data_IF_029073119208
#
_entry.id   IF_029073119208
#
_cell.length_a   1.000
_cell.length_b   1.000
_cell.length_c   1.000
_cell.angle_alpha   90.00
_cell.angle_beta   90.00
_cell.angle_gamma   90.00
#
_symmetry.space_group_name_H-M   'P 1'
#
loop_
_entity.id
_entity.type
_entity.pdbx_description
1 polymer ?
#
# COMPACT_ATOMS: atom_id res chain seq x y z
N UNK A 1 -64.54 -34.52 1.67
CA UNK A 1 -63.86 -34.98 2.54
C UNK A 1 -62.41 -33.65 1.85
N UNK A 2 -62.67 -32.57 2.87
CA UNK A 2 -61.97 -31.26 2.89
C UNK A 2 -60.82 -31.81 3.01
N UNK A 3 -59.29 -31.38 2.39
CA UNK A 3 -58.46 -31.24 2.68
C UNK A 3 -57.87 -29.47 2.68
N UNK A 4 -58.11 -29.17 3.90
CA UNK A 4 -57.16 -27.80 4.10
C UNK A 4 -56.09 -27.62 3.95
N UNK A 5 -55.68 -26.71 3.02
CA UNK A 5 -54.18 -25.95 2.76
C UNK A 5 -53.63 -25.73 3.77
N UNK A 6 -52.61 -26.28 4.52
CA UNK A 6 -51.91 -25.60 5.14
C UNK A 6 -50.66 -24.82 5.09
N UNK A 7 -51.26 -23.22 5.18
CA UNK A 7 -50.32 -21.94 4.53
C UNK A 7 -48.82 -22.17 5.67
N UNK A 8 -47.52 -22.43 4.55
CA UNK A 8 -46.52 -22.37 4.75
C UNK A 8 -45.71 -20.78 4.85
N UNK A 9 -45.37 -20.54 6.02
CA UNK A 9 -45.33 -19.10 5.91
C UNK A 9 -43.65 -19.29 5.75
N UNK A 10 -43.17 -18.68 4.06
CA UNK A 10 -42.45 -18.93 3.74
C UNK A 10 -41.31 -17.14 5.02
N UNK A 11 -40.76 -17.58 6.02
CA UNK A 11 -39.59 -16.61 7.07
C UNK A 11 -38.33 -16.68 5.90
N UNK A 12 -39.09 -15.46 4.92
CA UNK A 12 -37.63 -14.44 3.94
C UNK A 12 -36.61 -13.70 4.82
N UNK A 13 -36.01 -14.42 5.83
CA UNK A 13 -34.72 -13.90 6.77
C UNK A 13 -33.79 -13.61 5.51
N UNK A 14 -33.41 -13.46 4.26
CA UNK A 14 -32.28 -12.59 3.76
C UNK A 14 -33.16 -11.50 2.73
N UNK A 15 -32.38 -10.25 3.07
CA UNK A 15 -32.48 -8.74 2.37
C UNK A 15 -32.98 -7.99 3.23
N UNK A 16 -32.65 -7.41 4.46
CA UNK A 16 -33.14 -6.24 4.69
C UNK A 16 -31.48 -5.24 4.17
N UNK A 17 -31.21 -4.52 3.50
CA UNK A 17 -30.24 -3.41 3.69
C UNK A 17 -29.95 -2.84 4.88
N UNK A 18 -29.21 -2.67 5.76
CA UNK A 18 -29.04 -2.07 6.78
C UNK A 18 -29.19 -0.84 6.86
N UNK A 19 -30.01 0.28 7.47
CA UNK A 19 -30.44 1.58 7.26
C UNK A 19 -29.07 2.15 7.62
N UNK A 20 -28.47 2.78 7.18
CA UNK A 20 -27.10 3.44 7.50
C UNK A 20 -28.14 4.83 7.56
N UNK A 21 -27.86 6.08 8.04
CA UNK A 21 -28.48 7.23 8.37
C UNK A 21 -27.05 8.31 7.69
N UNK A 22 -27.36 9.05 6.84
CA UNK A 22 -26.56 9.81 6.68
C UNK A 22 -25.04 10.14 8.18
N UNK A 23 -26.62 11.00 9.10
CA UNK A 23 -25.20 11.05 10.29
C UNK A 23 -24.03 10.32 10.43
N UNK A 24 -24.69 9.16 10.61
CA UNK A 24 -23.55 8.03 10.89
C UNK A 24 -22.45 7.66 10.22
N UNK A 25 -22.98 7.88 8.68
CA UNK A 25 -22.13 7.67 7.68
C UNK A 25 -21.04 8.73 7.75
N UNK A 26 -21.16 10.43 8.15
CA UNK A 26 -20.71 11.17 8.04
C UNK A 26 -18.87 11.07 9.23
N UNK A 27 -19.91 10.41 10.59
CA UNK A 27 -18.97 9.95 11.68
C UNK A 27 -18.45 9.23 11.55
N UNK A 28 -18.56 8.26 10.46
CA UNK A 28 -17.56 7.25 10.08
C UNK A 28 -16.66 7.81 9.27
N UNK A 29 -17.34 8.97 8.24
CA UNK A 29 -16.23 9.14 7.39
C UNK A 29 -15.08 10.10 8.11
N UNK A 30 -15.64 10.60 9.05
CA UNK A 30 -14.87 11.33 9.93
C UNK A 30 -13.96 10.75 10.79
N UNK A 31 -14.56 9.84 11.61
CA UNK A 31 -13.22 8.61 11.83
C UNK A 31 -12.36 8.11 10.89
N UNK A 32 -12.52 7.74 9.75
CA UNK A 32 -11.38 7.26 8.90
C UNK A 32 -10.81 8.39 8.55
N UNK A 33 -10.73 9.68 8.35
CA UNK A 33 -10.13 10.83 7.83
C UNK A 33 -8.92 11.20 8.78
N UNK A 34 -10.19 10.47 10.28
CA UNK A 34 -9.14 11.00 11.54
C UNK A 34 -8.32 10.02 11.64
N UNK A 35 -7.93 8.76 11.89
CA UNK A 35 -7.29 7.24 12.28
C UNK A 35 -6.01 7.18 10.99
N UNK A 36 -7.32 7.31 9.70
CA UNK A 36 -6.11 6.51 8.64
C UNK A 36 -5.98 7.65 7.47
N UNK A 37 -6.54 8.81 7.49
CA UNK A 37 -6.44 9.60 6.55
C UNK A 37 -7.64 9.46 5.04
N UNK A 38 -8.16 7.98 5.36
CA UNK A 38 -8.74 8.08 4.13
C UNK A 38 -10.24 8.86 3.70
N UNK A 39 -10.51 9.45 2.75
CA UNK A 39 -11.57 10.56 2.49
C UNK A 39 -12.62 9.37 1.59
N UNK A 40 -13.60 9.48 2.15
CA UNK A 40 -14.95 9.16 1.29
C UNK A 40 -15.87 10.32 0.97
N UNK A 41 -15.73 9.97 -0.60
CA UNK A 41 -16.66 11.43 -1.11
C UNK A 41 -18.37 10.21 -0.67
N UNK A 42 -19.10 11.67 -1.01
CA UNK A 42 -20.28 11.49 -0.58
C UNK A 42 -21.21 10.42 -1.09
N UNK A 43 -20.95 9.95 -2.48
CA UNK A 43 -21.61 8.76 -2.90
C UNK A 43 -21.14 6.94 -2.56
N UNK A 44 -20.15 7.08 -1.43
CA UNK A 44 -19.65 6.07 -1.21
C UNK A 44 -20.41 4.97 -0.19
N UNK A 45 -21.47 5.31 0.30
CA UNK A 45 -22.34 4.76 1.40
C UNK A 45 -22.65 2.90 1.35
N UNK A 46 -22.99 2.75 -0.16
CA UNK A 46 -22.86 1.31 -0.84
C UNK A 46 -21.46 0.51 -0.45
N UNK A 47 -20.07 1.11 -1.03
CA UNK A 47 -19.24 0.59 -0.10
C UNK A 47 -18.47 0.39 1.12
N UNK A 48 -19.28 1.37 1.84
CA UNK A 48 -19.42 1.40 3.67
C UNK A 48 -20.33 0.48 4.00
N UNK A 49 -21.07 0.04 3.51
CA UNK A 49 -22.32 -1.14 3.68
C UNK A 49 -21.92 -2.41 3.42
N UNK A 50 -21.21 -2.71 2.05
CA UNK A 50 -20.71 -4.17 1.69
C UNK A 50 -19.52 -4.40 2.44
N UNK A 51 -18.73 -3.27 2.68
CA UNK A 51 -17.39 -3.75 3.50
C UNK A 51 -17.15 -4.22 4.45
N UNK A 52 -18.20 -3.44 5.61
CA UNK A 52 -18.27 -3.13 6.92
C UNK A 52 -19.53 -4.05 7.50
N UNK A 53 -20.27 -4.98 6.71
CA UNK A 53 -21.53 -5.92 6.76
C UNK A 53 -20.76 -7.17 7.80
N UNK A 54 -19.65 -8.05 7.01
CA UNK A 54 -19.26 -9.24 7.40
C UNK A 54 -18.87 -8.50 9.02
N UNK A 55 -17.95 -7.86 9.57
CA UNK A 55 -17.48 -7.12 10.48
C UNK A 55 -18.64 -6.99 11.73
N UNK A 56 -19.50 -5.96 10.77
CA UNK A 56 -20.83 -5.50 12.15
C UNK A 56 -21.31 -7.57 12.11
N UNK A 57 -21.23 -8.18 11.48
CA UNK A 57 -22.08 -9.52 11.95
C UNK A 57 -21.44 -9.67 13.23
N UNK A 58 -20.50 -10.36 12.86
CA UNK A 58 -19.00 -10.77 13.28
C UNK A 58 -18.89 -9.80 14.98
N UNK A 59 -19.06 -9.00 14.94
CA UNK A 59 -19.29 -8.38 16.39
C UNK A 59 -20.63 -7.83 16.93
N UNK A 60 -21.75 -8.38 16.10
CA UNK A 60 -23.44 -8.30 16.55
C UNK A 60 -23.66 -6.74 16.66
N UNK A 61 -23.21 -6.09 15.89
CA UNK A 61 -23.72 -5.29 15.59
C UNK A 61 -24.76 -4.48 14.66
N UNK A 62 -25.70 -3.74 15.39
CA UNK A 62 -26.93 -3.63 14.56
C UNK A 62 -26.84 -2.35 13.60
N UNK A 63 -26.04 -0.99 13.54
CA UNK A 63 -26.24 0.04 13.47
C UNK A 63 -24.61 0.51 12.74
N UNK A 64 -24.34 1.15 11.48
CA UNK A 64 -23.05 1.98 11.79
C UNK A 64 -22.89 3.06 12.84
N UNK A 65 -24.00 3.60 13.25
CA UNK A 65 -23.57 4.21 14.77
C UNK A 65 -23.30 3.74 15.54
N UNK A 66 -23.47 2.38 16.00
CA UNK A 66 -22.98 1.21 17.22
C UNK A 66 -21.96 1.19 17.09
N UNK A 67 -20.94 0.91 15.46
CA UNK A 67 -19.14 0.37 15.22
C UNK A 67 -18.97 1.88 15.90
N UNK A 68 -19.43 2.58 15.31
CA UNK A 68 -18.32 4.05 15.34
C UNK A 68 -18.42 4.81 16.78
N UNK A 69 -19.51 4.56 17.65
CA UNK A 69 -19.27 4.42 19.03
C UNK A 69 -18.13 3.50 19.42
N UNK A 70 -18.23 2.43 19.12
CA UNK A 70 -17.84 1.63 19.55
C UNK A 70 -16.17 1.87 19.60
N UNK A 71 -15.77 2.20 18.25
CA UNK A 71 -14.28 2.61 17.96
C UNK A 71 -13.64 3.91 18.84
N UNK A 72 -14.73 4.86 18.48
CA UNK A 72 -14.34 5.96 19.23
C UNK A 72 -14.27 5.55 20.67
N UNK A 73 -14.75 4.76 21.93
CA UNK A 73 -14.86 4.57 23.06
C UNK A 73 -13.39 3.94 23.13
N UNK A 74 -12.89 3.07 22.11
CA UNK A 74 -11.47 2.36 22.21
C UNK A 74 -11.78 1.56 23.24
N UNK A 75 -10.06 0.28 23.17
CA UNK A 75 -10.14 -0.87 23.94
C UNK A 75 -10.11 -1.95 22.61
N UNK A 76 -10.98 -1.94 21.59
CA UNK A 76 -11.16 -2.78 20.44
C UNK A 76 -10.21 -2.63 19.48
N UNK A 77 -8.72 -2.61 19.89
CA UNK A 77 -8.60 -3.14 18.53
C UNK A 77 -8.08 -4.02 17.42
N UNK A 78 -9.07 -5.12 18.07
CA UNK A 78 -9.16 -6.33 16.99
C UNK A 78 -10.09 -5.40 15.89
N UNK A 79 -11.14 -4.89 16.02
CA UNK A 79 -12.49 -4.17 15.70
C UNK A 79 -11.87 -2.41 14.47
N UNK A 80 -10.86 -2.64 15.12
CA UNK A 80 -9.95 -1.18 14.33
C UNK A 80 -9.52 -1.59 13.76
N UNK A 81 -8.73 -2.77 13.62
CA UNK A 81 -7.66 -3.11 12.85
C UNK A 81 -8.55 -3.72 11.31
N UNK A 82 -10.11 -4.77 11.80
CA UNK A 82 -10.71 -5.06 10.66
C UNK A 82 -11.41 -4.38 9.94
N UNK A 83 -11.94 -3.29 10.23
CA UNK A 83 -12.53 -2.10 9.72
C UNK A 83 -11.54 -1.28 9.45
N UNK A 84 -10.14 -0.79 9.40
CA UNK A 84 -9.20 -0.17 8.47
C UNK A 84 -8.58 -1.55 7.57
N UNK A 85 -8.40 -2.39 7.86
CA UNK A 85 -8.49 -3.36 6.63
C UNK A 85 -9.58 -3.72 5.51
N UNK A 86 -10.87 -3.65 6.17
CA UNK A 86 -11.80 -3.72 5.18
C UNK A 86 -12.32 -2.31 4.17
N UNK A 87 -11.56 -1.38 4.60
CA UNK A 87 -11.89 0.09 4.68
C UNK A 87 -10.75 0.54 3.41
N UNK A 88 -9.19 -0.17 3.47
CA UNK A 88 -8.55 0.26 2.55
C UNK A 88 -8.70 -0.40 1.22
N UNK A 89 -7.70 -0.15 0.02
CA UNK A 89 -8.19 -0.56 -0.82
C UNK A 89 -6.68 -1.10 -1.51
N UNK A 90 -6.60 -2.33 -1.69
CA UNK A 90 -5.34 -2.95 -1.23
C UNK A 90 -5.02 -3.17 -3.41
N UNK A 91 -5.66 -3.30 -3.96
CA UNK A 91 -5.54 -3.27 -5.54
C UNK A 91 -3.87 -3.27 -6.11
N UNK A 92 -3.16 -3.76 -6.62
CA UNK A 92 -1.56 -3.89 -6.67
C UNK A 92 -1.57 -4.87 -7.78
N UNK A 93 -0.47 -4.96 -8.97
CA UNK A 93 0.15 -5.88 -9.17
C UNK A 93 1.71 -5.85 -9.75
N UNK A 94 2.36 -6.41 -10.31
CA UNK A 94 3.88 -6.72 -10.35
C UNK A 94 4.06 -5.78 -11.06
N UNK A 95 5.17 -5.01 -11.13
CA UNK A 95 5.95 -4.36 -12.13
C UNK A 95 5.10 -3.09 -12.38
N UNK A 96 3.92 -2.71 -11.52
CA UNK A 96 3.03 -1.75 -12.25
C UNK A 96 3.78 -0.78 -13.03
N UNK A 97 3.32 0.18 -14.27
CA UNK A 97 3.60 0.86 -15.16
C UNK A 97 5.08 0.75 -15.27
N UNK A 98 5.50 -0.16 -15.30
CA UNK A 98 6.79 -0.68 -15.44
C UNK A 98 8.11 0.07 -15.24
N UNK A 99 8.02 1.63 -15.97
CA UNK A 99 9.01 3.05 -15.76
C UNK A 99 10.01 3.37 -14.62
N UNK A 100 9.13 2.65 -13.27
CA UNK A 100 10.01 3.36 -11.97
C UNK A 100 11.01 2.13 -11.91
N UNK A 101 10.71 1.05 -12.44
CA UNK A 101 11.90 -0.02 -12.48
C UNK A 101 12.96 -0.26 -13.17
N UNK A 102 12.58 0.61 -14.49
CA UNK A 102 13.74 0.94 -14.97
C UNK A 102 14.55 1.28 -15.19
N UNK A 103 13.95 2.78 -13.90
CA UNK A 103 15.00 3.91 -13.75
C UNK A 103 15.86 3.49 -12.62
N UNK A 104 15.18 2.52 -11.78
CA UNK A 104 15.77 1.92 -11.20
C UNK A 104 17.17 1.31 -11.47
N UNK A 105 16.88 -0.19 -12.25
CA UNK A 105 17.96 -0.39 -13.17
C UNK A 105 19.32 0.22 -13.85
N UNK A 106 18.74 1.27 -14.50
CA UNK A 106 19.24 1.95 -15.89
C UNK A 106 20.04 3.65 -15.25
N UNK A 107 19.25 3.48 -13.88
CA UNK A 107 19.56 4.92 -13.57
C UNK A 107 20.41 5.00 -11.99
N UNK A 108 19.39 4.42 -11.34
CA UNK A 108 20.00 4.34 -9.59
C UNK A 108 20.85 3.22 -9.64
N UNK A 109 20.73 2.27 -10.09
CA UNK A 109 21.82 1.24 -9.62
C UNK A 109 23.36 1.28 -10.64
N UNK A 110 23.17 2.41 -11.52
CA UNK A 110 24.19 2.07 -12.00
C UNK A 110 25.01 3.23 -11.96
N UNK A 111 24.27 4.32 -11.14
CA UNK A 111 24.73 5.42 -10.22
C UNK A 111 25.68 4.94 -8.94
N UNK A 112 25.18 4.67 -8.17
CA UNK A 112 25.60 3.33 -6.96
C UNK A 112 27.61 3.57 -7.20
N UNK A 113 28.06 4.48 -6.36
CA UNK A 113 29.48 3.94 -6.46
C UNK A 113 30.20 2.77 -5.79
N UNK A 114 31.15 2.28 -6.87
CA UNK A 114 31.84 1.08 -6.50
C UNK A 114 32.38 0.88 -4.92
N UNK A 115 32.64 2.25 -4.23
CA UNK A 115 33.27 2.39 -3.04
C UNK A 115 32.25 2.58 -1.68
N UNK A 116 30.81 2.73 -2.07
CA UNK A 116 29.91 2.73 -1.30
C UNK A 116 29.58 1.37 -0.48
N UNK A 117 29.70 1.62 0.53
CA UNK A 117 29.76 0.18 1.56
C UNK A 117 28.61 0.36 2.86
N UNK A 118 28.00 1.41 2.42
CA UNK A 118 26.80 1.27 3.23
C UNK A 118 24.81 0.47 2.12
N UNK A 119 24.00 -0.16 2.37
CA UNK A 119 23.38 -0.58 1.81
C UNK A 119 22.76 0.90 1.11
N UNK A 120 21.99 0.29 -0.24
CA UNK A 120 20.97 1.50 -0.79
C UNK A 120 19.14 1.34 -0.16
N UNK A 121 19.32 1.83 0.42
CA UNK A 121 17.85 1.94 1.34
C UNK A 121 16.49 2.64 0.21
N UNK A 122 15.52 1.30 0.18
CA UNK A 122 14.66 2.01 -0.80
C UNK A 122 12.65 1.74 0.24
N UNK A 123 12.46 2.82 0.13
CA UNK A 123 10.86 2.55 1.30
C UNK A 123 9.84 2.45 -0.11
N UNK A 124 9.04 1.48 -0.09
CA UNK A 124 7.57 1.09 -0.56
C UNK A 124 6.64 1.56 0.34
N UNK A 125 6.41 2.38 0.12
CA UNK A 125 5.28 2.90 1.38
C UNK A 125 3.53 2.88 0.93
N UNK A 126 3.08 2.11 1.22
CA UNK A 126 1.65 1.57 1.22
C UNK A 126 1.89 0.64 0.32
N UNK A 127 2.74 0.00 0.56
CA UNK A 127 3.21 -1.57 -0.48
C UNK A 127 2.35 -2.09 -0.62
N UNK A 128 0.99 -2.10 0.06
CA UNK A 128 -0.27 -3.44 -0.20
C UNK A 128 0.40 -4.75 0.54
N UNK A 129 -0.01 -5.97 -1.01
CA UNK A 129 0.29 -7.92 -0.67
C UNK A 129 1.98 -7.39 -0.93
N UNK A 130 2.44 -6.46 -1.02
CA UNK A 130 4.02 -6.90 -1.31
C UNK A 130 4.15 -6.65 -2.74
N UNK A 131 3.78 -6.78 -3.64
CA UNK A 131 4.15 -6.97 -4.80
C UNK A 131 5.10 -5.94 -5.82
N UNK A 132 5.06 -4.49 -5.18
CA UNK A 132 6.32 -3.65 -5.57
C UNK A 132 7.22 -3.67 -5.00
N UNK A 133 7.30 -4.14 -3.28
CA UNK A 133 8.38 -4.31 -2.65
C UNK A 133 9.51 -5.54 -3.58
N UNK A 134 8.75 -6.82 -3.44
CA UNK A 134 9.17 -7.84 -4.07
C UNK A 134 9.31 -7.50 -5.56
N UNK A 135 9.14 -6.76 -6.61
CA UNK A 135 9.33 -6.16 -7.72
C UNK A 135 10.39 -5.36 -7.78
N UNK A 136 10.92 -4.59 -6.99
CA UNK A 136 12.10 -3.89 -6.87
C UNK A 136 13.51 -4.77 -6.27
N UNK A 137 13.16 -6.19 -5.74
CA UNK A 137 13.98 -6.81 -5.31
C UNK A 137 14.31 -8.09 -6.45
N UNK A 138 13.78 -7.95 -7.28
CA UNK A 138 13.80 -8.97 -8.31
C UNK A 138 14.49 -8.37 -9.76
N UNK A 139 14.05 -7.15 -9.27
CA UNK A 139 14.94 -6.35 -10.92
C UNK A 139 16.52 -6.08 -9.86
N UNK A 140 16.70 -6.04 -8.33
CA UNK A 140 17.89 -6.01 -7.90
C UNK A 140 18.85 -7.51 -8.04
N UNK A 141 18.28 -8.35 -7.95
CA UNK A 141 18.56 -9.76 -8.04
C UNK A 141 19.13 -9.91 -9.73
N UNK A 142 18.02 -9.09 -10.70
CA UNK A 142 18.17 -9.11 -12.38
C UNK A 142 19.87 -8.30 -12.20
N UNK A 143 19.90 -7.43 -11.46
CA UNK A 143 20.80 -6.17 -11.66
C UNK A 143 22.06 -7.10 -11.36
N UNK A 144 21.99 -7.41 -10.34
CA UNK A 144 23.48 -8.15 -9.23
C UNK A 144 24.00 -9.40 -10.25
N UNK A 145 22.83 -10.19 -11.09
CA UNK A 145 23.52 -11.51 -11.84
C UNK A 145 24.16 -10.68 -13.08
N UNK A 146 23.75 -9.83 -13.92
CA UNK A 146 24.25 -8.81 -15.05
C UNK A 146 25.30 -8.10 -14.71
N UNK A 147 25.70 -7.67 -13.32
CA UNK A 147 26.46 -6.97 -13.24
C UNK A 147 27.15 -7.33 -11.82
N UNK A 148 28.23 -8.49 -12.06
CA UNK A 148 28.86 -8.70 -10.89
C UNK A 148 29.80 -7.58 -10.05
N UNK A 149 29.59 -8.07 -8.55
CA UNK A 149 30.23 -7.07 -8.00
C UNK A 149 30.00 -5.70 -7.80
N UNK A 150 28.21 -5.35 -8.33
CA UNK A 150 27.98 -3.97 -8.20
C UNK A 150 27.27 -4.12 -7.07
N UNK A 151 26.61 -2.60 -6.81
CA UNK A 151 26.04 -2.39 -5.25
C UNK A 151 26.65 -2.93 -3.96
N UNK A 152 27.91 -2.72 -3.79
CA UNK A 152 28.73 -3.82 -2.66
C UNK A 152 28.54 -3.16 -1.32
N UNK A 153 27.49 -2.32 -0.99
CA UNK A 153 26.70 -1.87 0.47
C UNK A 153 25.65 -2.84 0.39
N UNK A 154 25.28 -3.80 -0.98
CA UNK A 154 23.60 -4.13 -0.73
C UNK A 154 22.69 -3.28 -0.97
N UNK A 155 21.61 -3.83 -0.87
CA UNK A 155 20.34 -3.26 -0.39
C UNK A 155 19.18 -3.41 0.53
N UNK A 156 18.28 -2.49 1.16
CA UNK A 156 17.45 -2.65 1.88
C UNK A 156 15.87 -2.05 1.92
N UNK A 157 14.85 -3.14 1.36
CA UNK A 157 13.53 -2.72 0.91
C UNK A 157 13.13 -2.62 2.03
N UNK A 158 12.10 -1.76 2.46
CA UNK A 158 10.88 -1.66 3.59
C UNK A 158 9.81 -1.66 3.15
N UNK A 159 8.81 -2.39 2.92
CA UNK A 159 7.48 -2.22 2.86
C UNK A 159 6.95 -1.95 3.70
N UNK A 160 5.83 -0.86 3.39
CA UNK A 160 5.19 -0.35 4.58
C UNK A 160 3.63 -0.22 4.46
N UNK A 161 2.40 -0.57 4.97
CA UNK A 161 0.95 -0.68 4.79
C UNK A 161 0.58 0.05 5.83
N UNK A 162 -0.89 0.21 6.33
CA UNK A 162 -1.70 0.61 7.19
C UNK A 162 -2.14 -0.73 7.87
N UNK A 163 -2.55 -1.77 6.66
CA UNK A 163 -3.47 -2.78 6.38
C UNK A 163 -2.88 -4.10 6.98
N UNK A 164 -2.98 -4.36 7.98
CA UNK A 164 -2.05 -5.83 8.85
C UNK A 164 -2.60 -6.88 7.93
N UNK A 165 -3.75 -6.98 7.11
CA UNK A 165 -4.04 -8.25 6.43
C UNK A 165 -2.99 -8.49 5.10
N UNK A 166 -3.03 -7.31 4.41
CA UNK A 166 -1.96 -6.90 3.46
C UNK A 166 -0.35 -7.23 3.56
N UNK A 167 0.23 -6.54 4.85
CA UNK A 167 1.18 -7.03 5.40
C UNK A 167 1.69 -8.57 5.83
N UNK A 168 0.59 -9.14 6.46
CA UNK A 168 0.57 -10.58 6.42
C UNK A 168 0.48 -11.81 5.19
N UNK A 169 -0.29 -11.53 4.35
CA UNK A 169 0.34 -11.69 3.23
C UNK A 169 1.43 -11.41 2.54
N UNK A 170 1.99 -10.36 2.30
CA UNK A 170 2.95 -9.92 1.75
C UNK A 170 4.31 -10.54 2.71
N UNK A 171 4.30 -10.43 4.07
CA UNK A 171 5.34 -11.18 4.89
C UNK A 171 5.48 -12.71 4.39
N UNK A 172 4.51 -13.63 4.37
CA UNK A 172 4.07 -14.85 3.94
C UNK A 172 4.92 -15.28 2.33
N UNK A 173 4.62 -13.94 1.29
CA UNK A 173 5.24 -14.14 0.07
C UNK A 173 4.81 -15.26 -0.44
N UNK A 174 3.42 -15.36 0.09
CA UNK A 174 2.82 -16.74 -1.24
C UNK A 174 1.50 -15.74 -1.60
N UNK A 175 1.78 -16.34 -2.83
CA UNK A 175 0.61 -15.46 -4.14
C UNK A 175 -0.33 -16.76 -4.70
N UNK A 176 -1.53 -17.01 -5.37
CA UNK A 176 -2.02 -17.48 -5.83
C UNK A 176 -1.82 -17.37 -7.54
N UNK A 177 -2.22 -18.37 -7.74
CA UNK A 177 -2.01 -18.45 -9.26
C UNK A 177 -2.45 -17.37 -10.39
N UNK A 178 -3.81 -17.03 -9.84
CA UNK A 178 -4.29 -15.58 -10.39
C UNK A 178 -3.33 -14.16 -9.72
N UNK A 179 -3.21 -14.36 -8.77
CA UNK A 179 -2.11 -13.56 -8.45
C UNK A 179 -0.99 -13.00 -9.17
N UNK A 180 0.00 -14.33 -9.98
CA UNK A 180 1.04 -14.24 -10.55
C UNK A 180 0.99 -13.90 -11.74
N UNK A 181 -0.28 -13.70 -12.38
CA UNK A 181 -0.45 -13.49 -14.00
C UNK A 181 -0.60 -11.97 -13.76
N UNK A 182 -0.82 -11.07 -13.13
CA UNK A 182 -1.01 -9.82 -14.07
C UNK A 182 0.16 -8.93 -13.39
N UNK A 183 1.03 -8.54 -14.44
CA UNK A 183 2.34 -7.48 -14.47
C UNK A 183 3.38 -8.51 -14.29
N UNK A 184 3.79 -9.94 -14.52
CA UNK A 184 4.67 -10.53 -14.50
C UNK A 184 5.12 -11.65 -15.20
N UNK A 185 5.78 -11.57 -15.77
CA UNK A 185 5.94 -12.37 -17.11
C UNK A 185 6.23 -14.30 -16.67
N UNK A 186 6.38 -15.16 -17.42
CA UNK A 186 6.51 -16.40 -17.30
C UNK A 186 7.68 -16.79 -16.53
N UNK A 187 9.03 -16.13 -17.59
CA UNK A 187 10.49 -16.28 -16.98
C UNK A 187 10.55 -15.43 -15.77
N UNK A 188 9.98 -14.45 -15.10
CA UNK A 188 9.73 -14.09 -14.05
C UNK A 188 9.48 -14.92 -12.77
N UNK A 189 8.22 -15.37 -13.28
CA UNK A 189 7.65 -16.40 -12.24
C UNK A 189 8.43 -17.80 -12.00
N UNK A 190 8.64 -18.23 -13.34
CA UNK A 190 9.94 -19.52 -12.86
C UNK A 190 10.94 -19.23 -12.40
N UNK A 191 11.50 -17.98 -12.42
CA UNK A 191 13.03 -17.59 -12.09
C UNK A 191 13.07 -16.97 -10.13
N UNK A 192 11.97 -16.35 -10.19
CA UNK A 192 11.66 -15.96 -8.86
C UNK A 192 10.37 -16.76 -7.62
N UNK A 193 9.95 -17.31 -8.26
CA UNK A 193 9.13 -18.05 -7.51
C UNK A 193 9.25 -20.18 -7.60
N UNK A 194 8.78 -20.13 -6.15
CA UNK A 194 8.83 -21.84 -6.01
C UNK A 194 7.24 -21.79 -6.66
N UNK A 195 6.59 -23.46 -7.17
CA UNK A 195 5.47 -23.63 -7.04
C UNK A 195 5.19 -24.54 -5.43
N UNK A 196 4.13 -24.00 -4.68
CA UNK A 196 4.01 -25.06 -3.64
C UNK A 196 3.24 -25.92 -3.33
N UNK A 197 2.35 -26.42 -4.38
CA UNK A 197 1.47 -27.08 -4.86
C UNK A 197 0.02 -26.32 -4.12
N UNK A 198 0.50 -25.05 -2.56
CA UNK A 198 -0.94 -23.98 -2.59
C UNK A 198 -1.17 -22.50 -2.93
N UNK A 199 0.14 -22.31 -3.62
CA UNK A 199 0.23 -21.34 -4.53
C UNK A 199 2.19 -21.31 -5.19
N UNK A 200 2.07 -19.73 -5.67
CA UNK A 200 3.68 -19.40 -5.92
C UNK A 200 4.24 -18.69 -4.60
N UNK A 201 5.25 -19.43 -3.88
CA UNK A 201 6.25 -18.69 -2.68
C UNK A 201 7.64 -18.16 -3.53
N UNK A 202 7.27 -16.64 -3.17
CA UNK A 202 8.38 -15.81 -3.53
C UNK A 202 9.81 -16.45 -2.96
N UNK A 203 10.98 -16.67 -3.71
CA UNK A 203 12.37 -17.28 -3.53
C UNK A 203 13.16 -16.29 -2.55
N UNK A 204 13.82 -17.50 -1.84
CA UNK A 204 14.36 -16.64 -0.53
C UNK A 204 15.51 -15.44 -1.12
N UNK A 205 16.07 -15.65 -2.44
CA UNK A 205 16.85 -14.65 -2.70
C UNK A 205 16.29 -13.07 -2.78
N UNK A 206 14.85 -13.45 -3.17
CA UNK A 206 14.21 -11.99 -3.41
C UNK A 206 13.72 -11.52 -2.17
N UNK A 207 13.53 -12.64 -1.09
CA UNK A 207 12.32 -12.08 0.10
C UNK A 207 13.85 -11.67 1.10
N UNK A 208 14.77 -11.99 1.22
CA UNK A 208 16.04 -12.15 2.42
C UNK A 208 16.46 -10.06 2.27
N UNK A 209 15.85 -9.26 1.08
CA UNK A 209 15.86 -8.09 0.84
C UNK A 209 15.08 -7.26 1.34
N UNK A 210 13.67 -7.97 1.40
CA UNK A 210 12.44 -6.84 2.22
C UNK A 210 12.31 -7.12 3.22
N UNK A 211 11.75 -6.31 4.18
CA UNK A 211 11.20 -6.23 5.45
C UNK A 211 9.62 -5.36 5.22
N UNK A 212 8.71 -5.97 6.29
CA UNK A 212 7.45 -5.25 6.34
C UNK A 212 6.86 -4.90 7.75
N UNK A 213 6.28 -3.65 7.60
CA UNK A 213 5.94 -2.76 9.10
C UNK A 213 5.30 -2.66 8.81
N UNK A 214 3.97 -2.43 10.13
CA UNK A 214 2.69 -1.56 9.59
C UNK A 214 3.22 0.36 10.14
N UNK A 215 2.54 1.00 9.28
CA UNK A 215 2.92 2.11 9.13
C UNK A 215 1.73 2.89 8.69
N UNK A 216 1.30 3.99 9.30
CA UNK A 216 0.10 4.71 9.23
C UNK A 216 1.08 6.06 8.31
N UNK A 217 0.69 6.66 7.22
CA UNK A 217 0.91 7.73 6.47
C UNK A 217 1.05 8.88 7.21
N UNK A 218 -0.15 9.38 7.62
CA UNK A 218 -0.88 10.81 8.05
C UNK A 218 -0.03 10.64 9.89
N UNK A 219 0.61 10.32 9.91
CA UNK A 219 1.52 10.41 11.53
C UNK A 219 2.56 11.49 11.51
N UNK A 220 2.78 11.88 12.28
CA UNK A 220 3.12 13.20 12.25
C UNK A 220 4.96 12.49 12.35
N UNK A 221 5.44 11.52 12.78
CA UNK A 221 7.18 10.51 12.68
C UNK A 221 6.78 9.84 11.92
N UNK A 222 8.18 9.39 11.13
CA UNK A 222 8.77 8.64 10.40
C UNK A 222 10.09 7.31 10.62
N UNK A 223 9.46 6.92 11.90
CA UNK A 223 11.19 6.17 12.50
C UNK A 223 11.46 5.16 11.78
N UNK A 224 11.58 5.48 10.39
CA UNK A 224 12.02 4.71 9.31
C UNK A 224 13.63 4.46 9.11
N UNK A 225 14.02 6.09 9.41
CA UNK A 225 15.71 6.20 8.80
C UNK A 225 15.36 6.96 7.53
N UNK A 226 16.91 7.01 6.65
CA UNK A 226 17.05 7.92 5.87
C UNK A 226 16.55 7.23 4.98
N UNK A 227 16.46 7.00 3.15
CA UNK A 227 16.05 6.59 2.37
C UNK A 227 16.81 7.20 0.90
N UNK A 228 17.39 6.42 0.13
CA UNK A 228 18.03 6.66 -1.23
C UNK A 228 16.47 7.00 -2.37
N UNK A 229 15.64 6.14 -1.91
CA UNK A 229 14.33 5.83 -2.69
C UNK A 229 13.27 5.67 -2.43
N UNK A 230 11.95 6.37 -2.24
CA UNK A 230 10.75 6.15 -2.11
C UNK A 230 10.02 5.90 -3.25
N UNK A 231 9.31 5.03 -2.94
CA UNK A 231 7.85 4.62 -3.76
C UNK A 231 7.06 5.13 -2.37
N UNK A 232 5.85 5.87 -3.43
CA UNK A 232 4.89 6.07 -2.70
C UNK A 232 3.68 6.63 -3.75
N UNK A 233 3.46 5.19 -4.07
CA UNK A 233 2.48 4.98 -5.45
C UNK A 233 1.11 4.76 -5.13
N UNK A 234 -0.06 5.62 -6.02
CA UNK A 234 -1.47 5.33 -6.00
C UNK A 234 -2.19 4.92 -5.32
N UNK A 235 -1.59 5.97 -3.81
CA UNK A 235 -2.00 5.99 -2.60
C UNK A 235 -2.26 7.20 -2.08
N UNK A 236 -1.73 8.17 -2.57
CA UNK A 236 -2.16 9.73 -2.48
C UNK A 236 -3.58 10.50 -2.91
N UNK A 237 -4.36 9.38 -3.90
CA UNK A 237 -5.49 9.84 -4.42
C UNK A 237 -6.25 8.93 -3.49
N UNK A 238 -6.52 8.83 -2.41
CA UNK A 238 -7.43 8.52 -0.92
C UNK A 238 -7.26 9.61 -0.08
N UNK A 239 -6.44 10.77 0.00
CA UNK A 239 -5.93 11.44 1.07
C UNK A 239 -6.51 13.08 0.17
N UNK A 240 -6.86 13.83 1.65
CA UNK A 240 -7.12 15.22 1.60
C UNK A 240 -6.13 15.65 0.78
N UNK A 241 -6.22 17.60 0.56
CA UNK A 241 -4.94 17.71 -0.12
C UNK A 241 -4.04 18.71 1.13
N UNK A 242 -4.82 18.76 2.19
CA UNK A 242 -4.18 18.93 3.46
C UNK A 242 -2.85 17.46 3.99
N UNK A 243 -3.37 16.63 3.84
CA UNK A 243 -2.80 14.71 4.36
C UNK A 243 -1.41 15.02 2.71
N UNK A 244 -2.00 15.28 1.88
CA UNK A 244 -1.09 14.97 0.82
C UNK A 244 0.13 15.65 1.11
N UNK A 245 0.05 17.03 1.57
CA UNK A 245 1.33 17.71 1.47
C UNK A 245 1.98 17.50 3.17
N UNK A 246 0.94 17.13 3.86
CA UNK A 246 2.11 16.41 5.16
C UNK A 246 2.59 15.02 5.03
N UNK A 247 1.94 14.46 3.99
CA UNK A 247 2.82 12.86 3.74
C UNK A 247 3.83 13.61 2.97
N UNK A 248 4.24 14.23 2.05
CA UNK A 248 5.60 14.27 1.06
C UNK A 248 6.12 15.12 2.12
N UNK A 249 5.53 15.92 3.02
CA UNK A 249 6.68 16.90 3.81
C UNK A 249 7.42 15.81 5.02
N UNK A 250 6.67 14.79 5.23
CA UNK A 250 7.58 13.87 6.02
C UNK A 250 7.73 12.88 5.67
N UNK A 251 8.05 12.49 3.99
CA UNK A 251 8.47 12.10 2.58
C UNK A 251 10.11 13.05 2.31
N UNK A 252 10.25 14.17 2.53
CA UNK A 252 11.44 15.18 2.33
C UNK A 252 12.42 14.68 3.45
N UNK A 253 11.60 14.62 4.78
CA UNK A 253 12.69 14.12 6.25
C UNK A 253 13.16 13.02 5.90
N UNK A 254 12.39 12.16 5.77
CA UNK A 254 13.20 11.11 5.12
C UNK A 254 13.84 10.39 4.09
N UNK A 255 13.72 11.52 3.31
CA UNK A 255 14.98 11.05 2.06
C UNK A 255 16.23 11.95 1.87
N UNK A 256 17.44 11.06 1.36
CA UNK A 256 18.59 11.96 1.31
C UNK A 256 18.91 12.81 0.39
N UNK A 257 19.30 13.96 0.71
CA UNK A 257 19.48 15.29 -0.05
C UNK A 257 19.83 14.82 -1.57
N UNK A 258 19.24 14.49 -2.68
CA UNK A 258 19.48 14.44 -4.14
C UNK A 258 18.74 12.72 -4.67
N UNK A 259 17.92 12.75 -3.29
CA UNK A 259 17.09 11.25 -3.40
C UNK A 259 15.74 11.23 -4.27
N UNK A 260 15.29 10.05 -4.83
CA UNK A 260 14.39 9.87 -5.54
C UNK A 260 12.75 9.39 -5.15
N UNK A 261 11.55 10.19 -5.44
CA UNK A 261 10.59 9.99 -4.73
C UNK A 261 9.58 9.51 -6.22
N UNK A 262 9.46 8.21 -6.48
CA UNK A 262 8.01 7.91 -7.64
C UNK A 262 6.68 8.01 -6.93
N UNK A 263 5.75 8.49 -7.58
CA UNK A 263 4.68 8.65 -7.43
C UNK A 263 3.70 8.07 -8.67
N UNK A 264 2.40 7.85 -8.02
CA UNK A 264 1.12 7.20 -9.45
C UNK A 264 1.02 8.03 -10.44
N UNK A 265 1.12 7.51 -11.77
CA UNK A 265 0.94 7.98 -12.97
C UNK A 265 -0.34 9.68 -12.83
N UNK A 266 -1.17 9.01 -11.63
CA UNK A 266 -2.39 10.02 -11.67
C UNK A 266 -2.21 11.08 -10.30
N UNK A 267 -0.76 11.21 -10.20
CA UNK A 267 -0.38 11.88 -8.50
C UNK A 267 0.90 13.02 -8.60
N UNK A 268 0.23 14.07 -9.39
CA UNK A 268 1.12 15.12 -9.48
C UNK A 268 0.98 15.68 -8.69
N UNK A 269 2.89 16.32 -8.40
CA UNK A 269 3.55 16.40 -7.04
C UNK A 269 2.86 18.42 -7.12
N UNK A 270 2.76 18.70 -8.38
CA UNK A 270 2.75 20.20 -8.56
C UNK A 270 2.20 21.35 -7.79
N UNK A 271 1.51 20.57 -6.74
CA UNK A 271 0.25 21.78 -5.89
C UNK A 271 0.52 21.84 -4.24
N UNK A 272 1.74 20.51 -4.01
CA UNK A 272 1.71 20.10 -2.85
C UNK A 272 3.39 20.42 -2.52
N UNK A 273 4.56 20.27 -3.16
CA UNK A 273 5.84 20.56 -2.56
C UNK A 273 6.87 21.30 -3.97
N UNK A 274 7.73 22.47 -3.53
CA UNK A 274 7.97 22.58 -4.78
C UNK A 274 9.88 22.14 -4.26
N UNK A 275 10.06 21.37 -3.55
CA UNK A 275 11.33 20.57 -2.39
C UNK A 275 11.97 19.89 -3.79
N UNK A 276 11.05 19.33 -5.03
CA UNK A 276 11.40 18.21 -5.99
C UNK A 276 11.87 18.69 -6.90
N UNK A 277 12.49 18.51 -8.13
CA UNK A 277 12.62 18.87 -9.44
C UNK A 277 11.85 17.51 -10.31
N UNK A 278 11.53 17.90 -11.20
CA UNK A 278 10.89 17.14 -12.04
C UNK A 278 11.93 15.91 -13.03
N UNK A 279 12.11 14.76 -13.12
CA UNK A 279 13.06 13.98 -14.21
C UNK A 279 12.21 13.41 -14.71
N UNK A 280 12.15 13.91 -15.97
CA UNK A 280 11.48 13.31 -17.41
C UNK A 280 12.04 11.39 -17.50
N UNK A 281 11.57 10.87 -17.53
CA UNK A 281 12.15 9.74 -17.72
C UNK A 281 10.85 8.26 -18.84
N UNK A 282 11.54 8.42 -19.60
CA UNK A 282 10.14 7.29 -20.76
C UNK A 282 9.18 7.86 -20.55
N UNK A 283 7.90 6.99 -20.44
CA UNK A 283 6.53 7.59 -20.17
C UNK A 283 6.34 7.99 -18.90
N UNK A 284 6.71 8.64 -17.61
CA UNK A 284 6.87 8.83 -16.61
C UNK A 284 7.52 10.14 -16.51
N UNK A 285 7.27 10.59 -15.01
CA UNK A 285 7.79 11.24 -14.13
C UNK A 285 8.41 11.20 -12.58
N UNK A 286 9.70 10.90 -12.60
CA UNK A 286 10.38 11.02 -11.05
C UNK A 286 10.66 12.05 -10.75
N UNK A 287 10.45 12.37 -9.17
CA UNK A 287 10.96 13.21 -8.14
C UNK A 287 12.26 13.01 -7.82
N UNK A 288 13.02 14.11 -8.03
CA UNK A 288 14.37 14.27 -7.01
C UNK A 288 14.72 15.17 -5.84
N UNK A 289 14.55 15.09 -5.16
CA UNK A 289 14.95 15.85 -3.96
C UNK A 289 15.99 17.12 -4.35
N UNK A 290 16.12 18.46 -4.43
CA UNK A 290 16.84 19.39 -4.40
C UNK A 290 17.65 18.89 -3.60
N UNK A 291 19.24 19.31 -3.85
CA UNK A 291 20.01 19.44 -3.11
C UNK A 291 20.01 21.28 -2.54
N UNK A 292 19.50 21.02 -0.98
CA UNK A 292 19.22 22.33 -0.41
C UNK A 292 21.10 22.59 -0.25
N UNK A 293 21.60 23.12 -1.10
CA UNK A 293 23.24 23.85 -0.39
C UNK A 293 22.79 25.01 0.36
N UNK A 294 23.29 25.03 1.77
CA UNK A 294 22.85 25.89 2.41
C UNK A 294 23.06 26.92 2.13
N UNK A 295 22.44 28.29 1.87
CA UNK A 295 22.53 29.62 1.54
C UNK A 295 22.97 29.96 3.08
N UNK A 296 24.48 30.16 3.48
CA UNK A 296 25.34 30.51 4.32
C UNK A 296 25.55 31.72 4.09
#
# INVERSE_FOLDING_TARGET
MNWTAASIRNTGLYGSSMPINNSDYEQFCHYLMKTCGITLGENKLYLVQSRLKPIMENYKLFSLGELVRMLAEGGHAGLEKHVIDAMTTNETSWFRDEYPFMFLNDVIFTAVPMTQTKPLRIWSAACSYGHEAYSISMIVQEFLLRNPGRLPGGIEIIGTDISSKALEQAMSGLYSPFETERGLSEERRKKHFSNTGQGFQVTGDVKKRVSFRKHNLITNAYPLGMFDVIFCRNVLIYFSNKHKAQILDNMVRCLVPGGYLFLGASEPMSNYSNRFEMVPFSRGVIYRLKNVRGEV
#
